data_IF_393170127805
#
_entry.id   IF_393170127805
#
_cell.length_a   1.000
_cell.length_b   1.000
_cell.length_c   1.000
_cell.angle_alpha   90.00
_cell.angle_beta   90.00
_cell.angle_gamma   90.00
#
_symmetry.space_group_name_H-M   'P 1'
#
loop_
_entity.id
_entity.type
_entity.pdbx_description
1 polymer ?
#
# COMPACT_ATOMS: atom_id res chain seq x y z
N UNK A 1 -4.32 -8.14 -2.34
CA UNK A 1 -3.35 -7.83 -1.80
C UNK A 1 -3.03 -9.07 -1.70
N UNK A 2 -4.10 -10.49 -1.68
CA UNK A 2 -3.57 -11.59 -1.31
C UNK A 2 -2.16 -12.89 -1.92
N UNK A 3 -1.87 -12.12 -3.38
CA UNK A 3 -0.93 -12.29 -4.16
C UNK A 3 0.30 -11.83 -3.22
N UNK A 4 0.32 -10.48 -2.91
CA UNK A 4 1.55 -9.95 -2.47
C UNK A 4 2.10 -9.81 -0.77
N UNK A 5 1.12 -10.58 -0.30
CA UNK A 5 1.55 -10.71 1.26
C UNK A 5 2.50 -11.95 1.32
N UNK A 6 3.02 -12.62 0.21
CA UNK A 6 4.22 -13.23 0.61
C UNK A 6 5.73 -12.43 0.53
N UNK A 7 5.55 -11.33 -0.64
CA UNK A 7 6.52 -10.75 -0.96
C UNK A 7 7.16 -9.68 0.18
N UNK A 8 7.79 -10.72 1.35
CA UNK A 8 8.37 -9.77 2.31
C UNK A 8 9.55 -8.79 2.67
N UNK A 9 9.92 -9.38 1.82
CA UNK A 9 11.59 -8.74 0.73
C UNK A 9 11.33 -7.61 0.04
N UNK A 10 9.65 -7.21 -0.54
CA UNK A 10 9.75 -5.74 -1.52
C UNK A 10 9.71 -5.09 -0.84
N UNK A 11 10.89 -3.63 -1.55
CA UNK A 11 11.09 -2.69 -0.77
C UNK A 11 10.37 -1.70 -1.69
N UNK A 12 9.98 -1.69 -3.17
CA UNK A 12 9.13 -0.51 -3.66
C UNK A 12 7.67 -1.33 -4.09
N UNK A 13 6.81 -0.39 -4.04
CA UNK A 13 5.55 -0.79 -4.51
C UNK A 13 4.65 0.52 -5.44
N UNK A 14 4.88 0.93 -6.89
CA UNK A 14 4.33 1.58 -7.41
C UNK A 14 2.72 1.17 -8.07
N UNK A 15 1.73 2.02 -7.53
CA UNK A 15 0.51 1.62 -8.22
C UNK A 15 -0.28 2.95 -8.41
N UNK A 16 0.86 3.65 -9.06
CA UNK A 16 -0.13 5.11 -9.62
C UNK A 16 -0.65 4.94 -10.93
N UNK A 17 -1.32 5.94 -11.12
CA UNK A 17 -3.10 5.58 -11.95
C UNK A 17 -3.71 4.32 -12.41
N UNK A 18 -3.38 3.53 -11.27
CA UNK A 18 -4.64 2.32 -11.33
C UNK A 18 -5.60 2.45 -10.84
N UNK A 19 -6.66 2.02 -11.29
CA UNK A 19 -7.98 1.99 -10.36
C UNK A 19 -8.65 1.48 -9.21
N UNK A 20 -7.42 0.82 -8.42
CA UNK A 20 -7.42 0.27 -6.81
C UNK A 20 -7.68 1.26 -6.25
N UNK A 21 -9.35 0.68 -5.04
CA UNK A 21 -9.78 1.59 -3.80
C UNK A 21 -9.11 1.13 -2.75
N UNK A 22 -9.72 1.46 -1.57
CA UNK A 22 -9.54 0.96 -0.16
C UNK A 22 -10.12 -0.12 0.31
N UNK A 23 -10.76 -1.07 -0.90
CA UNK A 23 -11.33 -2.39 -0.92
C UNK A 23 -10.48 -3.31 -0.87
N UNK A 24 -9.87 -3.17 -2.56
CA UNK A 24 -8.39 -3.76 -2.64
C UNK A 24 -6.83 -4.08 -1.85
N UNK A 25 -7.11 -2.26 -1.01
CA UNK A 25 -5.77 -2.52 0.25
C UNK A 25 -5.94 -2.81 1.69
N UNK A 26 -6.93 -3.92 1.60
CA UNK A 26 -6.77 -4.15 3.07
C UNK A 26 -6.12 -5.13 3.61
N UNK A 27 -5.30 -5.81 3.21
CA UNK A 27 -4.09 -6.88 3.58
C UNK A 27 -2.62 -6.66 2.96
N UNK A 28 -1.86 -5.44 3.60
CA UNK A 28 -0.95 -5.08 3.56
C UNK A 28 -0.02 -6.05 4.66
N UNK A 29 -0.43 -6.27 5.33
CA UNK A 29 0.47 -7.10 6.67
C UNK A 29 1.51 -7.61 6.16
N UNK A 30 1.23 -8.90 4.53
CA UNK A 30 2.51 -9.38 4.15
C UNK A 30 3.65 -8.44 3.29
N UNK A 31 3.37 -7.05 3.43
CA UNK A 31 4.60 -6.35 2.61
C UNK A 31 5.40 -5.88 3.80
N UNK A 32 5.88 -6.75 4.93
CA UNK A 32 6.49 -6.54 6.35
C UNK A 32 7.94 -5.10 5.97
N UNK A 33 8.29 -5.57 4.65
CA UNK A 33 10.09 -4.73 3.97
C UNK A 33 9.63 -3.89 3.58
N UNK A 34 8.35 -3.47 2.76
CA UNK A 34 8.08 -2.23 2.14
C UNK A 34 8.57 -0.74 2.70
N UNK A 35 9.40 0.14 2.25
CA UNK A 35 9.58 1.49 2.41
C UNK A 35 8.85 2.33 1.91
N UNK A 36 8.26 2.13 0.35
CA UNK A 36 7.73 3.00 -0.64
C UNK A 36 6.69 2.23 -1.12
N UNK A 37 5.30 3.11 -1.32
CA UNK A 37 4.18 3.03 -1.65
C UNK A 37 3.74 4.30 -2.33
N UNK A 38 3.65 3.95 -3.88
CA UNK A 38 3.15 5.62 -4.74
C UNK A 38 1.43 4.88 -4.99
N UNK A 39 0.55 5.92 -4.71
CA UNK A 39 -0.73 5.73 -4.81
C UNK A 39 -1.21 6.92 -5.54
N UNK A 40 -0.27 7.62 -6.29
CA UNK A 40 -0.83 8.95 -6.98
C UNK A 40 -1.96 8.62 -8.04
N UNK A 41 -2.83 9.04 -8.23
CA UNK A 41 -3.85 8.96 -8.91
C UNK A 41 -4.82 7.38 -9.31
N UNK A 42 -4.95 7.55 -7.99
CA UNK A 42 -6.22 6.51 -7.57
C UNK A 42 -7.44 6.58 -6.85
N UNK A 43 -7.88 5.34 -6.35
CA UNK A 43 -9.14 5.64 -6.06
C UNK A 43 -9.25 5.44 -4.45
N UNK A 44 -7.77 5.36 -4.01
CA UNK A 44 -7.51 5.59 -2.45
C UNK A 44 -7.99 6.70 -1.71
N UNK A 45 -8.54 6.89 -0.62
CA UNK A 45 -8.79 8.24 0.25
C UNK A 45 -7.93 8.09 1.04
N UNK A 46 -7.82 9.12 1.80
CA UNK A 46 -7.08 9.68 2.88
C UNK A 46 -7.60 8.98 4.04
N UNK A 47 -8.26 8.28 4.20
CA UNK A 47 -8.58 7.46 5.58
C UNK A 47 -8.52 5.85 5.13
N UNK A 48 -7.84 5.76 3.80
CA UNK A 48 -7.82 4.68 3.40
C UNK A 48 -6.02 4.29 3.41
N UNK A 49 -5.63 5.53 3.31
CA UNK A 49 -3.84 6.19 3.32
C UNK A 49 -3.61 5.82 4.70
N UNK A 50 -4.70 6.70 6.02
CA UNK A 50 -4.23 6.32 7.49
C UNK A 50 -4.10 4.93 7.59
N UNK A 51 -5.03 4.32 7.25
CA UNK A 51 -4.99 2.26 7.35
C UNK A 51 -3.58 2.27 6.97
N UNK A 52 -3.53 2.28 6.54
CA UNK A 52 -2.20 1.67 5.60
C UNK A 52 -0.69 2.44 6.24
N UNK A 53 -0.55 3.06 6.51
CA UNK A 53 0.43 3.78 7.39
C UNK A 53 0.47 3.42 8.81
N UNK A 54 -0.99 2.88 9.66
CA UNK A 54 -0.93 2.38 10.69
C UNK A 54 -0.49 1.01 10.55
N UNK A 55 -0.80 0.27 9.09
CA UNK A 55 -0.44 -1.00 8.85
C UNK A 55 1.21 -1.03 8.83
N UNK A 56 1.59 -0.47 8.06
CA UNK A 56 2.77 0.05 7.61
C UNK A 56 3.69 0.80 8.16
N UNK A 57 4.08 1.06 9.49
CA UNK A 57 4.65 2.11 9.98
C UNK A 57 5.61 2.92 9.73
N UNK A 58 6.64 2.22 8.58
CA UNK A 58 8.13 2.35 8.11
C UNK A 58 7.97 2.77 6.58
N UNK A 59 6.64 2.34 5.87
CA UNK A 59 6.40 2.79 5.02
C UNK A 59 6.19 4.47 4.38
N UNK A 60 6.95 5.01 3.75
CA UNK A 60 6.36 5.99 3.09
C UNK A 60 5.51 5.96 2.14
N UNK A 61 4.30 6.26 2.06
CA UNK A 61 3.05 6.38 1.29
C UNK A 61 2.67 7.82 0.40
N UNK A 62 3.01 7.74 -0.45
CA UNK A 62 2.73 9.19 -1.55
C UNK A 62 1.17 9.06 -2.64
N UNK A 63 0.25 9.33 -2.19
CA UNK A 63 -0.92 9.36 -2.42
C UNK A 63 -1.40 10.82 -3.10
#
# INVERSE_FOLDING_TARGET
MEHLSGLSNLEELHLSHTQITNDELKHPEGLTGLEALDLQHTQVTEEGVKKLQEALPNCEIIH
#
